data_IF_379695186802
#
_entry.id   IF_379695186802
#
_cell.length_a   1.000
_cell.length_b   1.000
_cell.length_c   1.000
_cell.angle_alpha   90.00
_cell.angle_beta   90.00
_cell.angle_gamma   90.00
#
_symmetry.space_group_name_H-M   'P 1'
#
loop_
_entity.id
_entity.type
_entity.pdbx_description
1 polymer ?
#
# COMPACT_ATOMS: atom_id res chain seq x y z
N UNK A 1 0.34 -13.13 20.90
CA UNK A 1 0.24 -12.62 19.22
C UNK A 1 0.51 -11.22 19.20
N UNK A 2 -0.94 -11.28 18.68
CA UNK A 2 -2.07 -10.16 18.12
C UNK A 2 -1.71 -8.97 19.42
N UNK A 3 -1.08 -8.77 20.63
CA UNK A 3 -1.26 -7.83 21.46
C UNK A 3 0.27 -7.11 21.30
N UNK A 4 1.38 -8.09 20.81
CA UNK A 4 2.91 -7.59 21.20
C UNK A 4 2.68 -6.76 19.55
N UNK A 5 2.29 -7.42 18.57
CA UNK A 5 2.23 -6.92 17.07
C UNK A 5 1.27 -5.14 17.13
N UNK A 6 0.61 -5.39 17.76
CA UNK A 6 -0.49 -3.66 17.71
C UNK A 6 0.26 -2.95 18.35
N UNK A 7 0.94 -3.02 19.81
CA UNK A 7 2.01 -2.40 20.50
C UNK A 7 3.32 -1.38 19.57
N UNK A 8 3.81 -2.29 18.49
CA UNK A 8 4.30 -1.97 17.30
C UNK A 8 3.98 -0.95 16.84
N UNK A 9 2.58 -0.59 16.30
CA UNK A 9 2.59 0.23 15.01
C UNK A 9 1.46 1.14 15.83
N UNK A 10 0.89 1.26 17.08
CA UNK A 10 0.18 2.17 17.45
C UNK A 10 1.04 2.98 18.55
N UNK A 11 0.36 4.60 18.02
CA UNK A 11 0.93 5.89 19.08
C UNK A 11 0.92 5.75 20.14
N UNK A 12 1.31 6.27 21.46
CA UNK A 12 1.25 6.13 22.70
C UNK A 12 0.43 7.82 23.06
N UNK A 13 0.61 8.48 22.58
CA UNK A 13 -0.16 9.70 22.47
C UNK A 13 -1.33 9.40 22.15
N UNK A 14 -2.54 10.47 22.72
CA UNK A 14 -3.64 10.47 21.81
C UNK A 14 -5.00 9.33 21.62
N UNK A 15 -5.82 9.48 22.97
CA UNK A 15 -6.35 8.13 23.09
C UNK A 15 -7.63 7.72 21.98
N UNK A 16 -7.77 8.78 20.96
CA UNK A 16 -8.95 8.32 20.25
C UNK A 16 -8.08 7.66 18.72
N UNK A 17 -6.80 8.44 18.72
CA UNK A 17 -6.35 7.80 17.44
C UNK A 17 -5.79 6.39 17.55
N UNK A 18 -5.29 5.89 18.98
CA UNK A 18 -4.93 5.05 19.45
C UNK A 18 -6.04 3.84 19.41
N UNK A 19 -7.01 4.37 19.41
CA UNK A 19 -8.43 3.37 19.41
C UNK A 19 -8.82 3.12 18.03
N UNK A 20 -8.69 3.73 17.10
CA UNK A 20 -9.29 3.68 15.64
C UNK A 20 -8.10 3.04 15.08
N UNK A 21 -6.40 3.10 15.25
CA UNK A 21 -5.44 2.14 14.75
C UNK A 21 -5.59 0.76 14.94
N UNK A 22 -5.91 0.88 16.84
CA UNK A 22 -5.86 -0.51 17.26
C UNK A 22 -7.12 -1.64 16.49
N UNK A 23 -8.27 -1.10 16.44
CA UNK A 23 -9.74 -1.34 15.88
C UNK A 23 -9.45 -1.72 14.35
N UNK A 24 -8.73 -0.77 13.05
CA UNK A 24 -8.30 -0.84 12.05
C UNK A 24 -7.01 -2.22 11.43
N UNK A 25 -5.48 -2.41 12.54
CA UNK A 25 -4.78 -3.13 13.04
C UNK A 25 -5.32 -4.40 13.10
N UNK A 26 -6.24 -4.32 13.75
CA UNK A 26 -7.03 -5.84 14.48
C UNK A 26 -7.33 -6.13 13.28
N UNK A 27 -8.21 -6.13 12.64
CA UNK A 27 -8.88 -6.32 11.66
C UNK A 27 -7.90 -6.82 10.40
N UNK A 28 -7.02 -5.93 9.83
CA UNK A 28 -5.95 -6.14 9.08
C UNK A 28 -4.80 -7.32 9.14
N UNK A 29 -4.86 -7.18 10.04
CA UNK A 29 -3.41 -8.77 10.55
C UNK A 29 -4.13 -10.12 10.73
N UNK A 30 -5.50 -9.72 11.17
CA UNK A 30 -6.32 -10.86 11.06
C UNK A 30 -6.66 -11.74 9.64
N UNK A 31 -7.00 -10.33 8.71
CA UNK A 31 -6.86 -11.05 7.25
C UNK A 31 -5.82 -10.86 6.68
N UNK A 32 -4.83 -10.87 6.72
CA UNK A 32 -2.99 -10.83 6.13
C UNK A 32 -2.20 -12.27 6.75
N UNK A 33 -2.48 -12.68 7.85
CA UNK A 33 -2.37 -13.39 9.28
C UNK A 33 -1.54 -15.09 8.31
N UNK A 34 -1.70 -15.18 6.93
CA UNK A 34 -1.71 -16.36 6.51
C UNK A 34 -0.83 -15.79 5.02
N UNK A 35 -0.15 -14.96 5.49
CA UNK A 35 0.99 -14.48 4.10
C UNK A 35 1.97 -15.15 4.34
N UNK A 36 2.34 -16.05 2.90
CA UNK A 36 3.66 -16.89 3.70
C UNK A 36 4.67 -15.92 2.31
N UNK A 37 4.46 -15.97 1.29
CA UNK A 37 5.31 -15.10 0.21
C UNK A 37 4.78 -13.74 -0.21
N UNK A 38 5.29 -13.02 -1.25
CA UNK A 38 4.78 -11.80 -1.93
C UNK A 38 3.84 -11.92 -2.35
N UNK A 39 3.30 -13.31 -2.99
CA UNK A 39 2.21 -13.34 -4.14
C UNK A 39 1.39 -13.54 -2.88
N UNK A 40 1.43 -13.58 -1.90
CA UNK A 40 -0.07 -13.49 -0.58
C UNK A 40 -0.56 -12.23 -1.20
N UNK A 41 0.65 -11.22 -0.94
CA UNK A 41 -0.12 -9.43 -1.09
C UNK A 41 -1.06 -9.11 -2.43
N UNK A 42 -1.88 -8.46 -1.75
CA UNK A 42 -2.60 -7.46 -2.90
C UNK A 42 -2.16 -6.88 -3.84
N UNK A 43 -1.25 -6.44 -4.67
CA UNK A 43 -0.78 -5.85 -5.76
C UNK A 43 -0.75 -7.22 -7.09
N UNK A 44 -0.17 -8.59 -5.76
CA UNK A 44 0.24 -9.48 -6.69
C UNK A 44 -0.82 -10.57 -6.94
N UNK A 45 -1.98 -10.70 -5.77
CA UNK A 45 -3.65 -11.01 -6.37
C UNK A 45 -3.92 -10.30 -7.41
N UNK A 46 -4.27 -9.19 -7.52
CA UNK A 46 -4.68 -8.32 -8.41
C UNK A 46 -3.66 -8.68 -9.64
N UNK A 47 -2.57 -8.25 -10.03
CA UNK A 47 -2.10 -8.23 -11.41
C UNK A 47 -1.98 -9.56 -11.62
N UNK A 48 -1.78 -10.80 -11.09
CA UNK A 48 -1.70 -12.31 -11.32
C UNK A 48 -3.57 -12.60 -11.57
N UNK A 49 -4.15 -12.19 -11.15
CA UNK A 49 -5.42 -12.07 -11.85
C UNK A 49 -6.29 -11.91 -12.89
N UNK A 50 -5.37 -10.45 -13.08
CA UNK A 50 -5.57 -9.46 -14.52
C UNK A 50 -5.19 -10.19 -15.55
N UNK A 51 -4.13 -10.93 -15.67
CA UNK A 51 -3.34 -11.55 -16.61
C UNK A 51 -4.09 -13.20 -17.18
N UNK A 52 -4.91 -13.17 -15.76
CA UNK A 52 -5.45 -15.07 -15.60
C UNK A 52 -6.79 -14.24 -16.99
N UNK A 53 -7.04 -13.55 -16.58
CA UNK A 53 -8.47 -12.45 -17.36
C UNK A 53 -8.11 -12.50 -18.81
N UNK A 54 -6.90 -11.79 -19.00
CA UNK A 54 -6.24 -11.26 -20.22
C UNK A 54 -6.07 -12.47 -21.11
N UNK A 55 -5.50 -13.75 -20.54
CA UNK A 55 -5.22 -14.95 -21.24
C UNK A 55 -6.62 -15.90 -21.79
N UNK A 56 -7.51 -15.56 -20.99
CA UNK A 56 -8.90 -16.17 -21.04
C UNK A 56 -9.48 -15.31 -22.42
N UNK A 57 -9.05 -13.92 -22.65
CA UNK A 57 -10.01 -13.27 -23.53
C UNK A 57 -9.14 -13.07 -24.98
N UNK A 58 -8.18 -14.28 -25.24
CA UNK A 58 -6.72 -13.71 -26.50
C UNK A 58 -7.89 -13.61 -27.47
N UNK A 59 -9.03 -14.60 -27.61
CA UNK A 59 -9.24 -14.51 -28.89
C UNK A 59 -10.37 -13.73 -29.26
N UNK A 60 -10.61 -12.62 -28.58
CA UNK A 60 -11.38 -11.78 -28.63
C UNK A 60 -10.85 -10.12 -29.34
N UNK A 61 -11.27 -9.48 -29.92
CA UNK A 61 -10.49 -8.77 -31.22
C UNK A 61 -10.51 -7.59 -30.30
N UNK A 62 -11.40 -7.44 -29.64
CA UNK A 62 -11.94 -5.90 -28.53
C UNK A 62 -12.00 -6.07 -27.16
N UNK A 63 -10.99 -5.88 -26.34
CA UNK A 63 -11.21 -6.22 -24.91
C UNK A 63 -11.24 -4.92 -23.71
N UNK A 64 -11.78 -5.28 -22.87
CA UNK A 64 -11.77 -3.49 -21.77
C UNK A 64 -11.53 -4.37 -20.91
N UNK A 65 -10.23 -3.87 -20.07
CA UNK A 65 -9.98 -4.28 -18.77
C UNK A 65 -9.78 -3.34 -18.11
N UNK A 66 -10.73 -3.07 -16.83
CA UNK A 66 -10.26 -2.40 -15.14
C UNK A 66 -9.80 -3.17 -14.52
N UNK A 67 -8.86 -2.73 -14.14
CA UNK A 67 -7.84 -3.12 -13.07
C UNK A 67 -8.10 -2.11 -11.77
N UNK A 68 -8.43 -2.85 -10.86
CA UNK A 68 -8.46 -2.16 -9.32
C UNK A 68 -7.72 -1.84 -8.40
N UNK A 69 -6.99 -1.52 -8.11
CA UNK A 69 -5.67 -2.24 -7.20
C UNK A 69 -5.69 -1.34 -6.55
N UNK A 70 -5.92 -1.99 -4.79
CA UNK A 70 -6.12 -1.44 -3.51
C UNK A 70 -5.02 -0.52 -2.68
N UNK A 71 -4.05 -0.84 -3.31
CA UNK A 71 -3.01 -0.93 -2.40
C UNK A 71 -2.17 0.76 -3.55
N UNK A 72 -1.67 1.74 -2.78
CA UNK A 72 -0.96 1.48 -1.90
C UNK A 72 -1.89 2.83 -0.64
N UNK A 73 -3.32 2.07 -0.63
CA UNK A 73 -4.17 2.20 0.78
C UNK A 73 -3.72 1.66 2.12
N UNK A 74 -3.67 2.58 2.62
CA UNK A 74 -3.47 2.55 4.46
C UNK A 74 -3.94 1.02 5.18
N UNK A 75 -4.02 -0.29 5.83
CA UNK A 75 -2.33 -0.03 6.19
C UNK A 75 -1.02 -0.40 5.47
N UNK A 76 -0.10 0.25 5.26
CA UNK A 76 0.81 0.30 4.71
C UNK A 76 2.03 -0.74 5.48
N UNK A 77 2.35 -2.24 4.77
CA UNK A 77 2.85 -3.23 5.48
C UNK A 77 3.50 -3.99 4.26
N UNK A 78 4.37 -2.99 3.79
CA UNK A 78 5.17 -3.95 2.46
C UNK A 78 6.09 -4.72 3.38
N UNK A 79 6.38 -6.12 1.98
CA UNK A 79 7.48 -7.04 2.37
C UNK A 79 8.82 -6.19 2.51
N UNK A 80 9.25 -7.05 3.77
CA UNK A 80 10.58 -5.68 4.55
C UNK A 80 11.42 -5.63 3.30
N UNK A 81 11.81 -6.12 2.48
CA UNK A 81 12.89 -5.76 1.33
C UNK A 81 12.26 -4.59 0.59
N UNK A 82 11.21 -4.04 0.46
CA UNK A 82 10.81 -3.02 -0.32
C UNK A 82 11.13 -1.83 1.48
N UNK A 83 10.63 -2.02 2.39
CA UNK A 83 10.51 -1.03 3.15
C UNK A 83 11.96 -0.63 3.12
N UNK A 84 13.00 -1.42 3.02
CA UNK A 84 14.31 -1.16 3.81
C UNK A 84 14.90 -0.33 2.67
N UNK A 85 14.39 -0.11 1.48
CA UNK A 85 14.76 0.74 0.53
C UNK A 85 14.35 2.57 0.76
N UNK A 86 14.05 2.50 1.90
CA UNK A 86 13.37 3.91 2.03
C UNK A 86 13.72 4.40 3.80
N UNK A 87 14.02 3.06 4.44
CA UNK A 87 14.05 3.01 6.05
C UNK A 87 15.18 3.47 6.31
N UNK A 88 15.39 4.14 7.49
CA UNK A 88 16.71 4.71 8.05
C UNK A 88 17.29 3.83 8.66
N UNK A 89 18.19 2.79 8.96
CA UNK A 89 18.69 2.18 9.73
C UNK A 89 18.86 2.24 10.74
N UNK A 90 18.72 1.93 11.73
CA UNK A 90 18.45 1.33 13.67
C UNK A 90 16.97 2.14 13.96
N UNK A 91 16.41 2.07 13.12
CA UNK A 91 14.99 2.25 13.45
C UNK A 91 14.26 2.05 14.64
N UNK A 92 13.91 2.61 16.14
CA UNK A 92 13.65 1.68 16.84
C UNK A 92 11.99 2.54 17.45
N UNK A 93 11.59 3.52 16.66
CA UNK A 93 10.31 3.71 16.76
C UNK A 93 9.27 3.07 16.92
N UNK A 94 7.86 3.62 17.00
CA UNK A 94 6.62 3.03 16.68
C UNK A 94 6.60 2.87 14.92
N UNK A 95 5.97 1.62 14.23
CA UNK A 95 6.14 1.39 13.29
C UNK A 95 4.96 1.89 12.54
N UNK A 96 4.80 3.62 12.03
CA UNK A 96 3.55 3.95 11.94
C UNK A 96 3.27 3.99 10.36
N UNK A 97 2.11 2.54 10.19
CA UNK A 97 1.53 1.95 9.09
C UNK A 97 0.13 2.74 8.65
N UNK A 98 -0.22 3.30 9.60
CA UNK A 98 -1.98 3.45 9.66
C UNK A 98 -1.65 5.35 9.96
N UNK A 99 -2.13 6.07 9.19
CA UNK A 99 -2.21 7.51 10.08
C UNK A 99 -3.34 7.73 10.69
N UNK A 100 -3.57 8.78 10.96
CA UNK A 100 -4.90 9.58 11.46
C UNK A 100 -5.31 10.09 10.97
N UNK A 101 -5.89 10.62 9.82
CA UNK A 101 -6.66 11.94 8.88
C UNK A 101 -7.31 12.59 9.78
N UNK A 102 -6.16 13.95 9.55
CA UNK A 102 -6.23 15.26 10.61
C UNK A 102 -5.55 16.41 9.98
N UNK A 103 -5.49 17.58 10.42
CA UNK A 103 -4.77 18.67 9.67
C UNK A 103 -3.36 18.97 10.97
N UNK A 104 -3.25 17.83 11.28
CA UNK A 104 -1.76 18.25 12.33
C UNK A 104 -0.65 16.83 12.35
N UNK A 105 0.51 16.71 12.49
CA UNK A 105 1.25 15.92 12.53
C UNK A 105 2.00 15.44 14.02
N UNK A 106 1.29 16.05 15.10
CA UNK A 106 1.81 16.50 16.25
C UNK A 106 1.79 15.16 17.30
N UNK A 107 0.89 14.18 16.67
CA UNK A 107 0.79 12.82 17.24
C UNK A 107 2.11 11.72 17.15
N UNK A 108 3.12 12.31 15.56
CA UNK A 108 4.11 11.72 15.66
C UNK A 108 5.22 12.07 15.97
N UNK A 109 6.20 11.36 16.40
CA UNK A 109 7.67 12.29 16.09
C UNK A 109 8.03 12.55 14.76
N UNK A 110 9.06 12.79 14.63
CA UNK A 110 9.71 13.44 12.98
C UNK A 110 10.06 11.85 12.69
N UNK A 111 10.76 11.27 13.68
CA UNK A 111 11.03 9.94 13.04
C UNK A 111 9.94 8.79 12.90
N UNK A 112 9.01 8.77 13.41
CA UNK A 112 7.59 8.37 13.18
C UNK A 112 7.10 8.59 12.21
N UNK A 113 6.81 9.88 11.53
CA UNK A 113 6.25 10.22 10.01
C UNK A 113 7.16 9.78 9.50
N UNK A 114 9.01 9.32 9.02
CA UNK A 114 9.46 9.37 8.23
C UNK A 114 9.54 7.69 8.55
N UNK A 115 8.92 7.20 9.33
CA UNK A 115 9.27 5.72 9.13
C UNK A 115 7.72 5.63 8.26
N UNK A 116 5.97 6.68 8.59
CA UNK A 116 5.44 6.37 7.95
C UNK A 116 5.12 6.53 6.09
N UNK A 117 6.58 7.72 5.99
CA UNK A 117 6.80 7.95 4.07
C UNK A 117 7.30 6.62 3.96
N UNK A 118 8.43 5.82 4.54
CA UNK A 118 9.15 4.53 3.93
C UNK A 118 8.05 3.58 3.81
N UNK A 119 7.16 3.37 4.81
CA UNK A 119 6.15 2.04 4.52
C UNK A 119 5.59 2.36 3.47
N UNK A 120 4.99 3.91 3.27
CA UNK A 120 3.83 4.54 2.06
C UNK A 120 4.92 4.01 0.54
N UNK A 121 6.33 4.51 0.49
CA UNK A 121 7.13 4.12 -0.72
C UNK A 121 7.40 2.85 -0.76
N UNK A 122 7.50 2.21 0.70
CA UNK A 122 7.56 0.67 0.40
C UNK A 122 6.54 -0.08 -0.55
N UNK A 123 5.11 0.30 0.23
CA UNK A 123 3.76 -0.26 -0.85
C UNK A 123 3.93 0.52 -2.09
N UNK A 124 4.27 1.26 -2.30
CA UNK A 124 4.22 2.02 -3.61
C UNK A 124 5.36 1.31 -4.63
N UNK A 125 6.46 0.97 -4.65
CA UNK A 125 7.53 -0.37 -4.80
C UNK A 125 6.77 -1.51 -4.80
N UNK A 126 6.21 -2.11 -4.39
CA UNK A 126 5.36 -3.16 -4.16
C UNK A 126 3.98 -3.54 -5.39
N UNK A 127 3.85 -2.35 -5.35
CA UNK A 127 2.65 -2.08 -6.32
C UNK A 127 3.45 -1.87 -8.12
N UNK A 128 4.68 -1.42 -8.11
CA UNK A 128 5.31 -0.95 -9.40
C UNK A 128 6.28 -1.97 -9.40
N UNK A 129 6.68 -3.00 -8.95
CA UNK A 129 6.70 -4.59 -9.17
C UNK A 129 5.77 -5.92 -9.79
N UNK A 130 4.73 -5.70 -9.59
CA UNK A 130 3.24 -5.90 -10.15
C UNK A 130 2.76 -5.72 -10.74
N UNK A 131 2.79 -4.66 -11.38
CA UNK A 131 2.37 -3.84 -12.15
C UNK A 131 3.49 -3.95 -13.83
N UNK A 132 4.47 -3.89 -13.08
CA UNK A 132 5.49 -4.44 -14.07
C UNK A 132 5.57 -5.93 -14.72
N UNK A 133 5.13 -6.90 -13.57
CA UNK A 133 5.20 -8.01 -14.09
C UNK A 133 3.88 -7.83 -15.18
N UNK A 134 2.87 -7.26 -15.09
CA UNK A 134 1.39 -7.21 -15.61
C UNK A 134 2.05 -6.69 -16.96
N UNK A 135 2.35 -5.60 -16.66
CA UNK A 135 3.16 -5.12 -18.19
C UNK A 135 3.93 -5.87 -19.29
N UNK A 136 4.87 -6.90 -17.89
CA UNK A 136 5.72 -7.67 -19.14
C UNK A 136 4.90 -8.82 -19.56
N UNK A 137 4.01 -9.31 -18.94
CA UNK A 137 2.83 -10.57 -19.33
C UNK A 137 2.26 -10.38 -20.70
N UNK A 138 2.23 -8.69 -20.97
CA UNK A 138 1.67 -8.29 -22.04
C UNK A 138 2.69 -8.07 -23.24
N UNK A 139 3.63 -8.21 -22.87
CA UNK A 139 4.79 -8.12 -24.08
C UNK A 139 5.68 -9.64 -24.30
N UNK A 140 5.27 -10.16 -23.55
CA UNK A 140 5.16 -11.79 -24.05
C UNK A 140 4.17 -12.37 -24.76
N UNK A 141 2.53 -11.80 -24.57
CA UNK A 141 1.83 -11.71 -25.08
C UNK A 141 1.88 -11.27 -26.55
N UNK A 142 2.37 -10.64 -26.50
CA UNK A 142 2.55 -9.45 -27.94
C UNK A 142 1.67 -8.83 -28.14
N UNK A 143 0.87 -8.51 -27.02
CA UNK A 143 -0.60 -7.88 -27.39
C UNK A 143 0.14 -6.41 -26.56
N UNK A 144 1.11 -5.97 -25.75
CA UNK A 144 1.35 -4.80 -25.14
C UNK A 144 1.04 -3.35 -26.42
N UNK A 145 1.72 -3.71 -27.22
CA UNK A 145 2.15 -2.68 -28.73
C UNK A 145 0.62 -2.37 -29.51
N UNK A 146 -0.15 -3.17 -29.27
CA UNK A 146 -1.50 -2.66 -29.89
C UNK A 146 -2.26 -2.37 -28.72
N UNK A 147 -1.81 -2.56 -27.71
CA UNK A 147 -3.24 -2.05 -26.26
C UNK A 147 -3.01 -0.67 -25.76
N UNK A 148 -4.00 -0.08 -25.73
CA UNK A 148 -4.12 1.73 -24.95
C UNK A 148 -4.10 0.87 -23.57
N UNK A 149 -3.04 1.55 -22.69
CA UNK A 149 -2.85 1.54 -21.43
C UNK A 149 -3.08 3.02 -20.74
N UNK A 150 -4.04 2.97 -19.74
CA UNK A 150 -4.11 4.60 -19.26
C UNK A 150 -3.88 4.00 -17.62
N UNK A 151 -2.93 4.82 -17.18
CA UNK A 151 -2.53 3.95 -15.68
C UNK A 151 -3.60 5.59 -14.78
N UNK A 152 -3.98 5.73 -13.77
CA UNK A 152 -4.32 6.80 -12.77
C UNK A 152 -4.79 6.20 -11.60
N UNK A 153 -4.94 7.39 -10.83
CA UNK A 153 -5.30 7.31 -9.48
C UNK A 153 -6.11 7.92 -9.28
N UNK A 154 -7.24 7.76 -7.85
CA UNK A 154 -8.34 8.12 -7.92
C UNK A 154 -8.61 9.60 -7.09
N UNK A 155 -6.87 9.68 -6.15
CA UNK A 155 -7.19 10.67 -5.21
C UNK A 155 -5.50 10.63 -4.91
N UNK A 156 -4.76 11.73 -4.44
CA UNK A 156 -3.66 11.45 -3.31
C UNK A 156 -3.61 11.03 -1.92
N UNK A 157 -2.50 11.39 -1.33
CA UNK A 157 -2.60 11.30 -0.12
C UNK A 157 -1.62 11.79 0.83
N UNK A 158 -1.78 12.77 1.60
CA UNK A 158 -0.99 13.63 2.66
C UNK A 158 -0.44 12.69 3.57
N UNK A 159 1.13 13.08 3.68
CA UNK A 159 2.14 12.04 4.50
C UNK A 159 3.23 13.36 5.10
N UNK A 160 2.13 14.60 5.90
CA UNK A 160 2.77 15.82 6.47
C UNK A 160 3.06 16.65 5.39
N UNK A 161 2.64 16.38 4.77
CA UNK A 161 2.77 18.11 3.51
C UNK A 161 1.63 18.98 4.68
N UNK A 162 1.88 20.27 4.58
CA UNK A 162 1.28 21.36 5.30
C UNK A 162 0.44 20.83 6.52
N UNK A 163 1.78 19.90 7.36
CA UNK A 163 1.13 19.77 8.74
C UNK A 163 -0.35 18.44 8.89
N UNK A 164 -0.28 17.83 7.73
CA UNK A 164 -1.41 16.99 7.51
C UNK A 164 -1.15 15.66 7.12
N UNK A 165 -2.33 14.84 7.60
CA UNK A 165 -2.02 13.29 7.10
C UNK A 165 -3.29 12.92 6.69
N UNK A 166 -3.93 11.84 5.49
CA UNK A 166 -4.80 11.42 5.28
C UNK A 166 -5.26 12.52 3.67
N UNK A 167 -6.59 11.80 3.61
CA UNK A 167 -7.22 12.19 2.27
C UNK A 167 -7.94 14.00 2.98
N UNK A 168 -7.42 14.68 3.34
CA UNK A 168 -8.26 16.10 3.11
C UNK A 168 -8.82 16.64 2.47
N UNK A 169 -9.58 16.77 2.04
CA UNK A 169 -10.22 17.67 1.21
C UNK A 169 -9.70 19.61 0.45
N UNK A 170 -9.27 20.21 2.06
CA UNK A 170 -8.37 21.25 1.35
C UNK A 170 -6.82 21.08 0.91
N UNK A 171 -6.52 19.97 1.35
CA UNK A 171 -5.02 19.51 0.27
C UNK A 171 -5.17 18.63 -0.43
N UNK A 172 -6.23 18.34 -1.10
CA UNK A 172 -6.54 17.27 -2.23
C UNK A 172 -7.29 18.12 -3.54
#
# INVERSE_FOLDING_TARGET
EMKRLLKLHIVKKNAVIKLMQKRVLKAHFSNVKERKSEEDYFPAKTFKKAIEFVKDTLDFKKVFCLIDEFDPHEPWDPPQKYLDLYLEKGYTGIKMITPAYMESVDYLTKEELNFMRASYAGEVSLCDNWFGYFVNELKELEIYDDSLIIFISDHGHSIGEHNATGKLPMFM
#
